data_IF_336865407896
#
_entry.id   IF_336865407896
#
_cell.length_a   1.000
_cell.length_b   1.000
_cell.length_c   1.000
_cell.angle_alpha   90.00
_cell.angle_beta   90.00
_cell.angle_gamma   90.00
#
_symmetry.space_group_name_H-M   'P 1'
#
loop_
_entity.id
_entity.type
_entity.pdbx_description
1 polymer ?
#
# COMPACT_ATOMS: atom_id res chain seq x y z
N UNK A 1 5.81 -45.39 35.78
CA UNK A 1 6.66 -44.21 36.21
C UNK A 1 5.93 -43.22 36.07
N UNK A 2 4.91 -42.34 37.00
CA UNK A 2 4.86 -41.76 37.76
C UNK A 2 6.33 -40.43 37.35
N UNK A 3 6.49 -39.27 36.83
CA UNK A 3 5.71 -37.93 37.75
C UNK A 3 5.24 -36.62 36.71
N UNK A 4 4.22 -35.86 36.52
CA UNK A 4 3.83 -34.99 37.07
C UNK A 4 4.86 -33.59 36.96
N UNK A 5 4.65 -32.31 36.97
CA UNK A 5 4.79 -31.24 37.16
C UNK A 5 5.38 -29.99 36.35
N UNK A 6 4.35 -29.12 35.64
CA UNK A 6 3.46 -28.11 35.95
C UNK A 6 4.42 -26.61 35.97
N UNK A 7 3.47 -25.88 35.12
CA UNK A 7 3.54 -24.57 35.51
C UNK A 7 4.96 -22.65 35.29
N UNK A 8 4.40 -22.05 34.46
CA UNK A 8 3.94 -21.03 34.44
C UNK A 8 5.07 -19.60 34.95
N UNK A 9 5.28 -18.45 34.07
CA UNK A 9 6.01 -17.57 34.40
C UNK A 9 5.21 -16.31 33.69
N UNK A 10 4.46 -15.94 33.47
CA UNK A 10 4.29 -14.37 34.35
C UNK A 10 4.65 -13.05 33.51
N UNK A 11 3.45 -12.25 33.32
CA UNK A 11 3.44 -11.08 32.63
C UNK A 11 5.05 -10.15 33.22
N UNK A 12 5.08 -8.99 32.26
CA UNK A 12 5.64 -8.02 32.76
C UNK A 12 4.88 -6.85 32.05
N UNK A 13 5.22 -5.43 32.99
CA UNK A 13 4.62 -4.67 33.41
C UNK A 13 4.92 -3.25 33.19
N UNK A 14 3.89 -2.19 32.62
CA UNK A 14 3.72 -1.32 32.79
C UNK A 14 4.25 0.16 32.02
N UNK A 15 3.44 1.23 31.45
CA UNK A 15 3.82 3.05 31.72
C UNK A 15 4.54 3.52 30.16
N UNK A 16 3.73 4.57 29.92
CA UNK A 16 3.05 5.36 30.71
C UNK A 16 2.52 6.14 29.75
N UNK A 17 0.87 7.07 29.84
CA UNK A 17 1.08 8.30 30.66
C UNK A 17 1.95 9.48 29.92
N UNK A 18 0.98 10.25 29.09
CA UNK A 18 0.93 12.18 29.44
C UNK A 18 1.33 13.41 28.41
N UNK A 19 0.17 13.37 28.21
CA UNK A 19 0.02 14.99 27.81
C UNK A 19 0.28 15.52 27.09
N UNK A 20 -0.86 16.16 26.30
CA UNK A 20 -1.41 16.88 25.41
C UNK A 20 -1.18 18.17 26.51
N UNK A 21 -1.89 19.67 26.75
CA UNK A 21 -1.62 20.61 25.47
C UNK A 21 -0.27 21.57 25.08
N UNK A 22 -0.35 22.69 24.59
CA UNK A 22 -0.06 23.90 24.47
C UNK A 22 0.03 24.81 22.98
N UNK A 23 -0.65 25.34 22.66
CA UNK A 23 -0.87 26.62 21.50
C UNK A 23 -0.42 27.73 22.41
N UNK A 24 0.25 28.57 22.07
CA UNK A 24 0.09 30.38 21.86
C UNK A 24 0.31 30.89 20.74
N UNK A 25 -1.10 31.25 20.21
CA UNK A 25 -1.18 32.65 19.45
C UNK A 25 -0.31 34.07 20.14
N UNK A 26 -0.63 34.71 18.40
CA UNK A 26 -0.01 36.13 18.67
C UNK A 26 1.20 37.08 18.92
N UNK A 27 1.27 38.09 18.36
CA UNK A 27 0.96 39.20 17.61
C UNK A 27 1.46 39.25 16.33
N UNK A 28 0.83 39.87 15.24
CA UNK A 28 0.88 41.21 14.21
C UNK A 28 1.55 42.23 15.05
N UNK A 29 2.29 42.49 13.73
CA UNK A 29 2.78 44.00 13.81
C UNK A 29 3.46 44.68 12.32
N UNK A 30 2.36 45.56 11.89
CA UNK A 30 2.98 45.99 10.30
C UNK A 30 3.92 46.99 10.70
N UNK A 31 4.65 47.34 9.53
CA UNK A 31 4.96 48.83 8.72
C UNK A 31 5.77 47.94 7.89
N UNK A 32 5.35 48.32 6.58
CA UNK A 32 5.68 49.76 5.53
C UNK A 32 7.16 50.26 6.14
N UNK A 33 8.12 50.66 4.90
CA UNK A 33 7.55 51.61 3.71
C UNK A 33 8.82 51.68 2.67
N UNK A 34 8.79 52.07 1.64
CA UNK A 34 10.15 52.16 0.65
C UNK A 34 10.35 51.62 -0.87
N UNK A 35 9.52 51.80 -1.23
CA UNK A 35 10.28 52.48 -3.23
C UNK A 35 11.30 52.29 -3.45
N UNK A 36 11.72 51.61 -4.50
CA UNK A 36 12.59 51.98 -5.88
C UNK A 36 13.76 51.88 -5.63
N UNK A 37 14.68 50.48 -6.43
CA UNK A 37 15.41 51.01 -7.42
C UNK A 37 15.64 49.53 -8.74
N UNK A 38 15.75 49.94 -9.93
CA UNK A 38 16.35 48.83 -10.86
C UNK A 38 16.98 48.10 -10.59
N UNK A 39 17.06 46.50 -10.64
CA UNK A 39 17.75 45.79 -11.51
C UNK A 39 17.75 45.24 -12.28
N UNK A 40 17.55 45.30 -13.69
CA UNK A 40 17.61 44.52 -14.66
C UNK A 40 18.41 43.06 -14.55
N UNK A 41 17.88 42.02 -15.50
CA UNK A 41 18.66 41.30 -15.22
C UNK A 41 19.13 40.05 -14.14
N UNK A 42 18.37 38.61 -14.17
CA UNK A 42 19.09 37.46 -13.75
C UNK A 42 17.45 36.23 -13.73
N UNK A 43 17.23 35.59 -14.58
CA UNK A 43 17.02 34.23 -14.25
C UNK A 43 15.42 34.59 -14.73
N UNK A 44 15.17 34.26 -16.35
CA UNK A 44 14.33 33.61 -16.99
C UNK A 44 13.95 32.23 -15.37
N UNK A 45 13.25 32.53 -14.42
CA UNK A 45 12.63 31.58 -13.94
C UNK A 45 11.23 31.32 -14.82
N UNK A 46 11.77 30.46 -15.78
CA UNK A 46 10.50 29.32 -16.37
C UNK A 46 9.91 29.14 -15.52
N UNK A 47 8.38 29.37 -15.21
CA UNK A 47 7.69 29.22 -14.33
C UNK A 47 7.66 27.94 -14.16
N UNK A 48 7.86 27.46 -12.67
CA UNK A 48 7.91 25.87 -12.35
C UNK A 48 6.82 25.85 -12.27
N UNK A 49 6.11 25.44 -13.75
CA UNK A 49 4.87 24.32 -13.36
C UNK A 49 4.63 23.74 -12.78
N UNK A 50 3.84 24.62 -11.70
CA UNK A 50 2.88 23.24 -10.56
C UNK A 50 3.11 22.01 -11.24
N UNK A 51 4.11 21.09 -10.37
CA UNK A 51 3.50 19.77 -11.02
C UNK A 51 2.53 19.11 -10.23
N UNK A 52 1.51 19.63 -11.11
CA UNK A 52 0.08 18.85 -10.80
C UNK A 52 0.18 17.47 -9.75
N UNK A 53 -0.49 17.46 -9.14
CA UNK A 53 -0.27 15.88 -8.17
C UNK A 53 -0.42 15.08 -9.19
N UNK A 54 0.59 13.97 -9.96
CA UNK A 54 0.10 13.06 -10.82
C UNK A 54 -1.16 12.29 -10.22
N UNK A 55 -1.97 12.54 -11.09
CA UNK A 55 -3.18 11.57 -10.72
C UNK A 55 -2.68 10.03 -10.45
N UNK A 56 -2.73 9.44 -9.66
CA UNK A 56 -1.99 7.86 -9.38
C UNK A 56 -2.39 7.61 -10.48
N UNK A 57 -1.68 6.91 -11.12
CA UNK A 57 -1.86 5.80 -12.17
C UNK A 57 -2.80 4.77 -12.12
N UNK A 58 -3.70 4.87 -12.26
CA UNK A 58 -4.55 3.47 -12.49
C UNK A 58 -4.89 3.03 -14.02
N UNK A 59 -4.47 2.13 -14.38
CA UNK A 59 -4.45 1.53 -15.73
C UNK A 59 -5.29 -0.23 -15.40
N UNK A 60 -6.38 -0.15 -15.74
CA UNK A 60 -7.16 -0.99 -15.62
C UNK A 60 -7.25 -1.97 -16.68
N UNK A 61 -6.84 -1.71 -18.12
CA UNK A 61 -6.53 -2.88 -18.93
C UNK A 61 -7.57 -3.76 -19.25
N UNK A 62 -7.64 -4.77 -19.92
CA UNK A 62 -8.48 -5.70 -19.98
C UNK A 62 -8.63 -6.46 -19.04
N UNK A 63 -9.06 -7.11 -17.78
CA UNK A 63 -8.97 -7.66 -16.89
C UNK A 63 -9.19 -9.49 -17.06
N UNK A 64 -9.50 -9.64 -18.08
CA UNK A 64 -9.37 -11.03 -18.60
C UNK A 64 -7.98 -11.64 -19.34
N UNK A 65 -7.20 -10.33 -19.61
CA UNK A 65 -6.08 -10.67 -20.07
C UNK A 65 -4.83 -10.19 -19.13
N UNK A 66 -5.27 -9.28 -18.55
CA UNK A 66 -3.39 -8.77 -17.50
C UNK A 66 -4.45 -8.20 -15.59
N UNK A 67 -3.70 -8.04 -15.54
CA UNK A 67 -3.58 -7.89 -14.20
C UNK A 67 -3.64 -6.23 -14.30
N UNK A 68 -4.80 -5.63 -13.08
CA UNK A 68 -4.34 -4.40 -13.32
C UNK A 68 -3.53 -3.82 -12.55
N UNK A 69 -3.17 -1.99 -13.69
CA UNK A 69 -1.97 -1.47 -12.83
C UNK A 69 -2.44 -0.74 -12.00
N UNK A 70 -2.42 -1.00 -10.65
CA UNK A 70 -2.83 0.35 -9.43
C UNK A 70 -2.10 0.77 -8.61
N UNK A 71 -2.14 1.84 -8.08
CA UNK A 71 -1.14 2.36 -6.89
C UNK A 71 -2.32 2.28 -5.68
N UNK A 72 -1.29 2.62 -3.95
CA UNK A 72 -2.21 2.81 -3.21
C UNK A 72 -2.07 4.55 -2.94
N UNK A 73 -3.27 4.89 -2.58
CA UNK A 73 -3.81 6.03 -2.37
C UNK A 73 -3.29 6.40 -1.22
N UNK A 74 -2.91 6.19 -0.22
CA UNK A 74 -2.74 6.39 0.66
C UNK A 74 -1.30 7.37 1.19
N UNK A 75 -0.88 7.94 1.98
CA UNK A 75 0.18 7.99 2.23
C UNK A 75 1.00 7.41 3.26
N UNK A 76 -0.12 7.25 4.69
CA UNK A 76 0.57 6.39 5.21
C UNK A 76 0.34 5.09 5.16
N UNK A 77 0.58 3.54 5.52
CA UNK A 77 0.16 2.23 5.54
C UNK A 77 -1.21 1.96 6.39
N UNK A 78 -2.17 1.50 5.47
CA UNK A 78 -3.62 1.63 5.54
C UNK A 78 -3.56 0.20 6.35
N UNK A 79 -5.49 -0.72 6.33
CA UNK A 79 -5.99 -1.42 6.52
C UNK A 79 -6.37 -2.15 5.53
N UNK A 80 -5.73 -1.43 4.01
CA UNK A 80 -6.95 -2.47 2.82
C UNK A 80 -6.06 -3.65 2.65
N UNK A 81 -4.66 -4.17 2.72
CA UNK A 81 -4.49 -5.90 2.64
C UNK A 81 -5.23 -6.76 3.36
N UNK A 82 -5.84 -6.38 4.73
CA UNK A 82 -7.23 -7.11 5.22
C UNK A 82 -8.10 -7.03 4.75
N UNK A 83 -8.67 -6.52 3.43
CA UNK A 83 -9.82 -6.79 2.75
C UNK A 83 -9.44 -7.99 2.12
N UNK A 84 -10.69 -8.42 1.34
CA UNK A 84 -10.86 -9.85 0.51
C UNK A 84 -11.10 -9.46 -0.80
N UNK A 85 -10.23 -10.18 -1.35
CA UNK A 85 -10.01 -10.52 -2.87
C UNK A 85 -11.41 -10.82 -3.43
N UNK A 86 -12.24 -10.68 -4.58
CA UNK A 86 -13.17 -11.49 -5.06
C UNK A 86 -12.81 -11.79 -5.97
N UNK A 87 -12.67 -13.65 -6.45
CA UNK A 87 -11.99 -14.30 -7.53
C UNK A 87 -12.93 -14.70 -8.83
N UNK A 88 -14.15 -14.10 -8.27
CA UNK A 88 -15.16 -15.13 -9.24
C UNK A 88 -15.38 -14.40 -10.39
N UNK A 89 -14.62 -13.33 -10.51
CA UNK A 89 -14.52 -13.01 -12.39
C UNK A 89 -13.45 -12.08 -11.97
N UNK A 90 -13.16 -11.68 -13.51
CA UNK A 90 -12.03 -10.85 -13.68
C UNK A 90 -12.36 -9.41 -13.33
N UNK A 91 -13.42 -8.96 -13.35
CA UNK A 91 -14.01 -7.43 -13.01
C UNK A 91 -13.76 -7.63 -11.21
N UNK A 92 -14.43 -8.65 -10.35
CA UNK A 92 -15.04 -8.21 -9.22
C UNK A 92 -13.77 -8.91 -9.08
N UNK A 93 -12.14 -9.10 -9.58
CA UNK A 93 -11.14 -8.79 -9.06
C UNK A 93 -10.39 -7.77 -9.23
N UNK A 94 -10.33 -7.02 -10.24
CA UNK A 94 -10.08 -5.87 -10.36
C UNK A 94 -10.85 -4.19 -9.59
N UNK A 95 -12.58 -5.05 -9.19
CA UNK A 95 -12.67 -3.96 -8.22
C UNK A 95 -12.57 -3.92 -7.11
N UNK A 96 -12.09 -5.30 -6.38
CA UNK A 96 -11.48 -5.60 -5.07
C UNK A 96 -10.41 -5.14 -4.77
N UNK A 97 -9.47 -5.56 -5.62
CA UNK A 97 -7.80 -4.59 -6.19
C UNK A 97 -8.01 -2.92 -5.97
N UNK A 98 -8.78 -2.74 -6.68
CA UNK A 98 -9.23 -1.18 -6.74
C UNK A 98 -9.57 -0.93 -5.17
N UNK A 99 -10.49 -1.44 -4.37
CA UNK A 99 -10.83 -0.63 -3.03
C UNK A 99 -9.32 -0.75 -2.43
N UNK A 100 -8.81 -2.38 -2.50
CA UNK A 100 -7.74 -2.46 -1.69
C UNK A 100 -6.35 -1.28 -1.80
N UNK A 101 -5.70 -0.89 -3.12
CA UNK A 101 -5.73 -0.09 -3.21
C UNK A 101 -5.92 1.08 -2.99
N UNK A 102 -7.11 1.57 -2.65
CA UNK A 102 -7.45 2.80 -2.24
C UNK A 102 -7.13 2.85 -0.87
N UNK A 103 -7.32 1.69 -0.21
CA UNK A 103 -6.96 1.71 1.43
C UNK A 103 -5.58 1.77 1.63
N UNK A 104 -4.57 1.39 0.59
CA UNK A 104 -3.19 1.08 1.08
C UNK A 104 -2.25 2.31 0.59
N UNK A 105 -1.14 1.91 1.66
CA UNK A 105 -0.22 2.84 0.83
C UNK A 105 0.72 2.44 0.23
N UNK A 106 1.52 3.00 -1.36
CA UNK A 106 1.98 2.62 -2.23
C UNK A 106 2.89 1.69 -2.14
N UNK A 107 3.70 1.23 -0.76
CA UNK A 107 4.90 0.51 -0.71
C UNK A 107 3.76 -0.71 -0.11
N UNK A 108 3.05 -1.09 0.33
CA UNK A 108 1.92 -1.93 0.64
C UNK A 108 1.46 -2.34 -0.87
N UNK A 109 1.01 -1.60 -1.80
CA UNK A 109 0.40 -2.21 -2.64
C UNK A 109 1.16 -2.15 -3.79
N UNK A 110 2.55 -2.06 -3.79
CA UNK A 110 3.62 -2.80 -4.76
C UNK A 110 3.98 -4.17 -4.31
N UNK A 111 3.94 -3.77 -3.18
CA UNK A 111 4.14 -5.48 -2.50
C UNK A 111 3.31 -6.72 -2.92
N UNK A 112 2.15 -6.26 -2.77
CA UNK A 112 1.02 -6.54 -3.35
C UNK A 112 0.92 -7.62 -4.81
N UNK A 113 1.14 -5.80 -5.90
CA UNK A 113 1.71 -6.36 -7.19
C UNK A 113 2.26 -7.50 -7.32
N UNK A 114 3.43 -7.10 -6.74
CA UNK A 114 5.07 -8.24 -7.07
C UNK A 114 4.64 -9.42 -6.86
N UNK A 115 3.67 -9.85 -5.15
CA UNK A 115 2.69 -11.15 -5.23
C UNK A 115 2.56 -11.76 -6.17
N UNK A 116 1.50 -11.07 -6.54
CA UNK A 116 0.55 -11.21 -7.80
C UNK A 116 1.52 -11.29 -8.92
N UNK A 117 1.73 -10.56 -9.77
CA UNK A 117 2.59 -11.24 -10.58
C UNK A 117 3.28 -12.43 -10.36
N UNK A 118 4.23 -12.50 -9.44
CA UNK A 118 4.90 -13.58 -8.98
C UNK A 118 4.11 -14.80 -8.92
N UNK A 119 2.85 -14.81 -8.69
CA UNK A 119 1.97 -15.76 -8.70
C UNK A 119 1.52 -16.54 -10.25
N UNK A 120 0.94 -15.60 -10.54
CA UNK A 120 0.61 -15.18 -12.22
C UNK A 120 2.09 -16.47 -13.12
N UNK A 121 3.13 -16.40 -13.03
CA UNK A 121 4.19 -16.70 -13.50
C UNK A 121 4.12 -18.05 -12.47
N UNK A 122 4.04 -18.35 -11.76
CA UNK A 122 5.10 -19.63 -10.30
C UNK A 122 3.40 -20.62 -10.04
N UNK A 123 2.60 -20.13 -9.96
CA UNK A 123 1.71 -20.72 -9.38
C UNK A 123 0.83 -21.74 -10.42
N UNK A 124 0.90 -22.67 -10.27
CA UNK A 124 0.15 -24.02 -10.97
C UNK A 124 -1.01 -23.80 -11.57
N UNK A 125 -2.18 -22.88 -10.45
CA UNK A 125 -3.55 -22.22 -10.76
C UNK A 125 -3.66 -21.42 -11.84
N UNK A 126 -2.54 -20.62 -12.30
CA UNK A 126 -2.15 -19.67 -13.33
C UNK A 126 -1.71 -20.33 -14.77
N UNK A 127 -1.63 -21.79 -14.63
CA UNK A 127 -1.34 -22.44 -15.85
C UNK A 127 -2.51 -22.14 -17.08
N UNK A 128 -3.47 -22.67 -16.23
CA UNK A 128 -4.71 -22.46 -16.98
C UNK A 128 -4.82 -21.16 -17.74
N UNK A 129 -4.34 -20.12 -17.25
CA UNK A 129 -4.44 -18.23 -17.22
C UNK A 129 -4.78 -17.55 -16.47
N UNK A 130 -5.81 -16.67 -16.36
CA UNK A 130 -5.78 -16.00 -15.40
C UNK A 130 -7.25 -16.10 -14.89
N UNK A 131 -8.03 -16.58 -15.47
CA UNK A 131 -9.16 -17.44 -14.48
C UNK A 131 -9.00 -18.44 -13.57
N UNK A 132 -7.80 -18.99 -13.50
CA UNK A 132 -7.61 -20.35 -12.54
C UNK A 132 -6.52 -19.44 -11.59
N UNK A 133 -6.05 -18.41 -12.14
CA UNK A 133 -5.39 -17.40 -10.74
C UNK A 133 -6.31 -16.81 -10.02
N UNK A 134 -7.35 -16.16 -10.35
CA UNK A 134 -8.23 -15.60 -9.47
C UNK A 134 -9.15 -16.40 -8.79
N UNK A 135 -9.74 -17.13 -9.49
CA UNK A 135 -10.21 -18.82 -8.64
C UNK A 135 -9.27 -18.88 -7.53
N UNK A 136 -8.18 -19.14 -7.46
CA UNK A 136 -7.28 -19.53 -6.17
C UNK A 136 -6.86 -18.56 -5.05
N UNK A 137 -6.97 -17.53 -5.41
CA UNK A 137 -6.82 -16.62 -4.92
C UNK A 137 -8.46 -15.62 -4.07
N UNK A 138 -9.63 -16.00 -5.05
CA UNK A 138 -10.53 -16.09 -3.78
C UNK A 138 -11.00 -16.02 -2.65
N UNK A 139 -11.61 -15.17 -1.89
CA UNK A 139 -11.55 -15.22 -0.56
C UNK A 139 -10.24 -15.26 0.15
N UNK A 140 -9.35 -14.64 -0.34
CA UNK A 140 -7.76 -14.55 0.50
C UNK A 140 -7.77 -13.31 0.47
N UNK A 141 -7.40 -12.78 1.59
CA UNK A 141 -6.55 -11.61 1.87
C UNK A 141 -5.25 -10.89 1.60
N UNK A 142 -5.32 -9.81 0.80
CA UNK A 142 -4.10 -9.25 0.09
C UNK A 142 -2.73 -9.81 0.97
N UNK A 143 -2.95 -9.53 2.45
CA UNK A 143 -2.03 -9.98 3.29
C UNK A 143 -1.52 -11.64 3.01
N UNK A 144 -2.46 -11.94 2.88
CA UNK A 144 -2.74 -13.17 2.76
C UNK A 144 -2.07 -13.98 1.62
N UNK A 145 -2.62 -13.11 -0.07
CA UNK A 145 -1.68 -13.87 -1.37
C UNK A 145 -0.33 -13.38 -0.70
N UNK A 146 0.27 -11.99 -0.43
CA UNK A 146 1.34 -11.84 -0.36
C UNK A 146 1.94 -13.00 0.33
N UNK A 147 1.87 -13.87 1.74
CA UNK A 147 1.81 -14.50 2.39
C UNK A 147 2.26 -16.11 1.64
N UNK A 148 1.14 -16.59 0.40
CA UNK A 148 0.68 -17.34 -0.38
C UNK A 148 2.28 -17.84 -1.18
N UNK A 149 2.53 -16.01 -1.47
CA UNK A 149 3.89 -15.81 -2.73
C UNK A 149 5.05 -16.36 -2.12
N UNK A 150 5.14 -15.73 -0.92
CA UNK A 150 6.29 -15.64 -0.24
C UNK A 150 6.51 -17.38 0.18
N UNK A 151 5.59 -18.11 0.41
CA UNK A 151 5.86 -19.87 0.79
C UNK A 151 6.04 -20.36 -0.54
N UNK A 152 5.37 -19.75 -1.53
CA UNK A 152 6.26 -20.45 -2.82
C UNK A 152 7.24 -20.06 -3.32
N UNK A 153 7.98 -18.95 -3.04
CA UNK A 153 8.95 -19.02 -3.38
C UNK A 153 10.09 -19.52 -2.51
N UNK A 154 9.91 -19.57 -1.29
CA UNK A 154 10.48 -20.64 -0.49
C UNK A 154 10.81 -21.59 -0.54
N UNK A 155 9.79 -22.42 -1.03
CA UNK A 155 9.07 -24.22 -1.75
C UNK A 155 10.17 -23.73 -2.52
N UNK A 156 10.60 -23.52 -3.69
CA UNK A 156 11.32 -23.08 -4.94
C UNK A 156 13.03 -23.14 -4.69
N UNK A 157 12.81 -21.92 -3.62
CA UNK A 157 14.58 -21.99 -3.03
C UNK A 157 14.99 -23.30 -2.77
N UNK A 158 14.43 -24.27 -2.12
CA UNK A 158 14.60 -24.91 -1.03
C UNK A 158 14.81 -26.04 -2.20
N UNK A 159 14.53 -26.14 -3.50
CA UNK A 159 15.09 -27.44 -4.64
C UNK A 159 16.29 -27.16 -5.01
#
# INVERSE_FOLDING_TARGET
MKKAVTLLFAAVFISACSSEPEEPAVPETTQQDQTEAVSDRVTRMRSQAGEAPEEPVQDLGDPERDLPRLQGQFAEPGMGLANLVDGTSPEAFAESLQRIASETSPDQYRELDSSLRYLRMYSSAAWGGLPGLYESLDSMSGEEIIAHARRLQAERRSR
#
